data_IF_789123014862
#
_entry.id   IF_789123014862
#
_cell.length_a   1.000
_cell.length_b   1.000
_cell.length_c   1.000
_cell.angle_alpha   90.00
_cell.angle_beta   90.00
_cell.angle_gamma   90.00
#
_symmetry.space_group_name_H-M   'P 1'
#
loop_
_entity.id
_entity.type
_entity.pdbx_description
1 polymer ?
#
# COMPACT_ATOMS: atom_id res chain seq x y z
N UNK A 1 -40.95 30.18 39.18
CA UNK A 1 -39.93 30.98 38.07
C UNK A 1 -38.77 29.31 38.54
N UNK A 2 -39.23 28.50 38.30
CA UNK A 2 -38.10 27.22 38.96
C UNK A 2 -37.78 26.03 37.12
N UNK A 3 -38.87 26.44 36.25
CA UNK A 3 -38.83 25.81 35.24
C UNK A 3 -38.21 25.80 33.89
N UNK A 4 -37.88 27.19 33.95
CA UNK A 4 -36.86 27.67 33.12
C UNK A 4 -35.62 27.71 33.15
N UNK A 5 -34.89 27.56 34.60
CA UNK A 5 -33.50 26.91 34.79
C UNK A 5 -33.39 25.17 34.46
N UNK A 6 -34.48 24.85 34.42
CA UNK A 6 -34.25 23.62 34.17
C UNK A 6 -33.84 22.85 32.81
N UNK A 7 -34.55 23.80 31.75
CA UNK A 7 -34.37 23.90 30.64
C UNK A 7 -33.30 24.65 29.63
N UNK A 8 -32.14 25.46 30.49
CA UNK A 8 -30.89 25.27 30.13
C UNK A 8 -29.94 24.50 30.60
N UNK A 9 -29.85 23.45 31.64
CA UNK A 9 -29.00 22.75 31.54
C UNK A 9 -29.32 21.37 30.89
N UNK A 10 -30.33 21.48 30.41
CA UNK A 10 -30.39 20.05 29.02
C UNK A 10 -29.60 20.70 27.96
N UNK A 11 -29.84 21.81 27.50
CA UNK A 11 -29.04 22.24 25.99
C UNK A 11 -27.21 21.98 26.51
N UNK A 12 -26.88 22.31 27.69
CA UNK A 12 -25.51 22.05 27.51
C UNK A 12 -24.95 20.69 27.34
N UNK A 13 -25.84 19.48 27.54
CA UNK A 13 -25.59 18.02 27.47
C UNK A 13 -25.14 17.38 26.12
N UNK A 14 -25.62 18.43 25.05
CA UNK A 14 -25.82 18.02 23.63
C UNK A 14 -24.52 18.59 22.73
N UNK A 15 -23.50 19.09 23.66
CA UNK A 15 -22.31 19.81 22.82
C UNK A 15 -21.10 18.15 22.87
N UNK A 16 -21.97 16.92 22.44
CA UNK A 16 -20.75 15.97 21.98
C UNK A 16 -19.37 16.11 21.36
N UNK A 17 -18.65 17.00 21.50
CA UNK A 17 -17.00 17.40 21.13
C UNK A 17 -16.49 15.81 20.62
N UNK A 18 -16.97 15.16 19.97
CA UNK A 18 -16.17 13.90 19.94
C UNK A 18 -14.79 14.21 19.41
N UNK A 19 -14.06 14.00 20.60
CA UNK A 19 -13.18 13.68 20.90
C UNK A 19 -12.26 12.84 20.17
N UNK A 20 -11.26 13.01 19.20
CA UNK A 20 -10.58 12.35 18.60
C UNK A 20 -9.62 11.57 18.64
N UNK A 21 -10.00 10.43 18.92
CA UNK A 21 -9.13 9.39 19.39
C UNK A 21 -7.39 9.42 18.94
N UNK A 22 -6.31 9.91 19.49
CA UNK A 22 -5.30 9.91 19.15
C UNK A 22 -4.49 8.82 18.67
N UNK A 23 -4.07 7.34 17.70
CA UNK A 23 -3.65 6.63 18.32
C UNK A 23 -2.05 6.95 17.99
N UNK A 24 -1.66 6.54 19.47
CA UNK A 24 -0.03 7.21 20.15
C UNK A 24 0.91 6.22 19.36
N UNK A 25 0.89 5.47 18.05
CA UNK A 25 1.79 5.06 17.84
C UNK A 25 2.89 5.99 16.22
N UNK A 26 2.70 7.07 16.38
CA UNK A 26 4.10 8.23 15.54
C UNK A 26 3.79 9.31 15.90
N UNK A 27 2.77 9.74 17.49
CA UNK A 27 2.85 11.58 17.85
C UNK A 27 2.28 12.37 17.02
N UNK A 28 2.68 13.54 16.97
CA UNK A 28 2.03 14.58 16.22
C UNK A 28 2.91 14.45 15.04
N UNK A 29 2.11 13.92 13.73
CA UNK A 29 2.65 14.10 12.98
C UNK A 29 1.31 15.10 11.79
N UNK A 30 1.62 15.99 11.18
CA UNK A 30 0.84 16.76 10.21
C UNK A 30 0.25 15.48 9.44
N UNK A 31 -1.23 15.24 8.93
CA UNK A 31 -2.16 15.11 8.24
C UNK A 31 -1.53 14.96 6.97
N UNK A 32 -0.91 16.05 6.98
CA UNK A 32 -0.69 16.32 5.25
C UNK A 32 0.24 15.25 4.84
N UNK A 33 1.28 14.95 5.66
CA UNK A 33 2.59 13.85 5.71
C UNK A 33 1.73 12.41 5.70
N UNK A 34 1.29 11.96 6.47
CA UNK A 34 0.14 11.05 6.74
C UNK A 34 -0.22 10.55 5.51
N UNK A 35 -0.98 11.76 4.99
CA UNK A 35 -1.79 11.60 3.65
C UNK A 35 -0.55 11.00 2.25
N UNK A 36 0.11 11.87 2.28
CA UNK A 36 1.44 11.69 1.20
C UNK A 36 2.22 10.29 1.32
N UNK A 37 2.38 10.03 2.53
CA UNK A 37 2.98 8.52 2.78
C UNK A 37 1.88 7.45 2.53
N UNK A 38 0.81 7.11 2.73
CA UNK A 38 -0.09 6.49 2.46
C UNK A 38 -0.34 6.17 0.83
N UNK A 39 -0.31 7.38 -0.02
CA UNK A 39 -0.33 7.46 -1.47
C UNK A 39 1.18 6.92 -1.89
N UNK A 40 2.11 6.98 -1.03
CA UNK A 40 2.84 5.72 -1.73
C UNK A 40 2.69 4.85 -1.70
N UNK A 41 2.18 3.68 -0.69
CA UNK A 41 2.00 2.35 -0.24
C UNK A 41 1.25 1.64 -1.25
N UNK A 42 1.16 2.28 -2.73
CA UNK A 42 0.10 1.80 -3.60
C UNK A 42 -0.11 0.63 -4.10
N UNK A 43 0.85 -0.39 -3.43
CA UNK A 43 0.99 -1.90 -3.76
C UNK A 43 -0.30 -2.83 -3.74
N UNK A 44 -0.09 -3.42 -5.07
CA UNK A 44 -1.81 -4.09 -5.36
C UNK A 44 -1.25 -5.47 -4.93
N UNK A 45 -1.67 -6.35 -4.38
CA UNK A 45 -1.58 -7.84 -4.17
C UNK A 45 -2.82 -8.81 -4.98
N UNK A 46 -1.89 -9.55 -5.51
CA UNK A 46 -3.13 -10.67 -6.23
C UNK A 46 -2.48 -12.35 -6.04
N UNK A 47 -3.23 -12.72 -5.79
CA UNK A 47 -3.36 -14.48 -5.36
C UNK A 47 -3.39 -15.27 -6.47
N UNK A 48 -2.69 -15.80 -7.19
CA UNK A 48 -1.95 -16.79 -8.51
C UNK A 48 -1.64 -18.01 -8.10
N UNK A 49 -2.22 -18.84 -9.26
CA UNK A 49 -2.04 -20.59 -9.30
C UNK A 49 -1.04 -21.02 -9.79
N UNK A 50 -0.16 -21.20 -9.44
CA UNK A 50 1.08 -21.75 -10.68
C UNK A 50 1.19 -23.04 -11.50
N UNK A 51 0.17 -23.34 -11.56
CA UNK A 51 -0.06 -24.78 -12.09
C UNK A 51 -0.77 -24.48 -13.77
N UNK A 52 -0.83 -23.19 -13.68
CA UNK A 52 -1.59 -22.42 -14.89
C UNK A 52 -1.06 -21.23 -15.35
N UNK A 53 -0.86 -20.91 -16.70
CA UNK A 53 -0.48 -19.45 -17.17
C UNK A 53 -1.53 -18.47 -16.27
N UNK A 54 -0.72 -17.69 -15.85
CA UNK A 54 -1.64 -16.35 -14.98
C UNK A 54 -1.79 -14.83 -16.04
N UNK A 55 -2.61 -13.92 -15.49
CA UNK A 55 -2.37 -12.75 -16.66
C UNK A 55 -2.69 -11.28 -15.55
N UNK A 56 -1.97 -10.96 -14.88
CA UNK A 56 -2.28 -9.51 -14.03
C UNK A 56 -2.35 -8.56 -14.17
N UNK A 57 -3.52 -7.79 -14.10
CA UNK A 57 -3.65 -6.53 -14.62
C UNK A 57 -3.31 -5.46 -13.79
N UNK A 58 -2.42 -4.31 -13.71
CA UNK A 58 -2.09 -3.47 -12.45
C UNK A 58 -3.47 -2.38 -12.89
N UNK A 59 -3.84 -1.79 -11.44
CA UNK A 59 -4.91 -0.59 -11.79
C UNK A 59 -4.07 0.59 -12.75
N UNK A 60 -3.00 0.92 -12.76
CA UNK A 60 -2.26 1.79 -14.05
C UNK A 60 -1.81 1.41 -15.76
N UNK A 61 -2.65 -0.23 -15.73
CA UNK A 61 -2.62 -1.09 -17.12
C UNK A 61 -1.29 -1.95 -16.65
N UNK A 62 -0.16 -1.67 -15.83
CA UNK A 62 0.46 -2.68 -15.99
C UNK A 62 0.06 -4.27 -16.62
N UNK A 63 0.64 -4.84 -17.38
CA UNK A 63 0.17 -6.29 -17.59
C UNK A 63 1.34 -7.40 -17.42
N UNK A 64 1.11 -8.03 -16.30
CA UNK A 64 2.05 -9.09 -15.87
C UNK A 64 1.96 -10.40 -16.79
N UNK A 65 2.40 -11.05 -17.73
CA UNK A 65 2.29 -12.31 -18.27
C UNK A 65 3.18 -13.34 -17.04
N UNK A 66 2.70 -14.07 -16.14
CA UNK A 66 3.31 -15.71 -15.48
C UNK A 66 3.05 -16.83 -16.23
N UNK A 67 3.48 -17.45 -17.16
CA UNK A 67 3.93 -18.62 -17.90
C UNK A 67 3.65 -19.65 -16.32
N UNK A 68 2.90 -20.79 -16.58
CA UNK A 68 2.85 -21.83 -15.80
C UNK A 68 3.82 -22.40 -15.05
N UNK A 69 4.52 -23.11 -13.93
CA UNK A 69 5.69 -23.34 -13.61
C UNK A 69 6.88 -22.41 -13.41
N UNK A 70 6.97 -20.88 -14.07
CA UNK A 70 7.68 -19.93 -13.94
C UNK A 70 8.38 -19.79 -12.52
N UNK A 71 7.96 -19.95 -11.43
CA UNK A 71 8.21 -19.38 -10.47
C UNK A 71 8.86 -20.53 -9.25
N UNK A 72 10.26 -20.15 -9.41
CA UNK A 72 11.12 -21.39 -9.14
C UNK A 72 11.81 -20.95 -7.62
N UNK A 73 11.56 -22.13 -6.30
CA UNK A 73 12.28 -21.91 -4.92
C UNK A 73 14.07 -21.49 -5.22
N UNK A 74 14.66 -21.19 -4.18
CA UNK A 74 15.99 -21.50 -4.30
C UNK A 74 16.88 -22.51 -4.40
N UNK A 75 16.40 -23.40 -4.68
CA UNK A 75 17.10 -24.88 -5.09
C UNK A 75 16.69 -25.03 -7.05
N UNK A 76 16.03 -24.21 -7.26
CA UNK A 76 15.63 -24.62 -8.79
C UNK A 76 14.01 -25.20 -8.92
N UNK A 77 13.63 -25.54 -7.55
CA UNK A 77 12.53 -26.41 -7.87
C UNK A 77 11.02 -25.81 -8.14
N UNK A 78 9.99 -26.35 -8.90
CA UNK A 78 9.02 -25.53 -9.05
C UNK A 78 8.03 -25.14 -7.83
N UNK A 79 7.44 -24.30 -7.81
CA UNK A 79 6.70 -23.77 -6.94
C UNK A 79 5.51 -23.79 -6.92
N UNK A 80 4.45 -24.93 -6.51
CA UNK A 80 3.30 -25.85 -6.31
C UNK A 80 1.84 -24.92 -6.08
N UNK A 81 2.24 -24.03 -4.74
CA UNK A 81 1.58 -23.78 -3.80
C UNK A 81 0.94 -22.39 -4.54
N UNK A 82 -0.53 -21.29 -4.02
CA UNK A 82 -0.83 -20.23 -4.52
C UNK A 82 0.77 -19.47 -3.98
N UNK A 83 0.68 -18.70 -4.78
CA UNK A 83 1.99 -17.66 -4.24
C UNK A 83 1.03 -16.07 -4.61
N UNK A 84 1.69 -15.17 -3.72
CA UNK A 84 0.66 -13.71 -4.07
C UNK A 84 2.19 -12.75 -4.48
N UNK A 85 1.35 -12.52 -5.64
CA UNK A 85 2.24 -11.32 -6.60
C UNK A 85 1.84 -9.61 -5.92
N UNK A 86 2.84 -9.33 -5.24
CA UNK A 86 2.74 -7.59 -4.95
C UNK A 86 3.51 -6.80 -6.54
N UNK A 87 2.66 -6.34 -6.81
CA UNK A 87 3.40 -4.93 -7.79
C UNK A 87 2.88 -3.77 -7.33
N UNK A 88 3.69 -2.56 -7.34
CA UNK A 88 3.86 -1.20 -7.41
C UNK A 88 4.09 -0.83 -8.54
N UNK A 89 3.15 0.28 -8.98
CA UNK A 89 3.10 0.81 -10.47
C UNK A 89 3.88 2.18 -10.05
N UNK A 90 5.47 2.78 -10.21
CA UNK A 90 5.56 3.72 -9.73
C UNK A 90 5.90 4.66 -11.58
N UNK A 91 5.25 5.44 -11.97
CA UNK A 91 5.31 6.41 -12.72
C UNK A 91 5.58 7.65 -12.99
N UNK A 92 5.31 8.16 -11.89
CA UNK A 92 5.45 10.01 -11.78
C UNK A 92 7.55 10.00 -10.77
N UNK A 93 7.49 11.17 -11.13
CA UNK A 93 8.88 11.29 -10.31
C UNK A 93 8.60 11.36 -8.89
N UNK A 94 7.80 11.64 -8.37
CA UNK A 94 7.42 11.75 -7.06
C UNK A 94 7.31 10.14 -6.29
N UNK A 95 6.57 9.53 -7.47
CA UNK A 95 6.45 7.96 -6.69
C UNK A 95 8.17 7.33 -6.66
N UNK A 96 9.01 7.57 -7.85
CA UNK A 96 10.31 7.24 -7.89
C UNK A 96 11.42 7.78 -6.67
N UNK A 97 11.46 8.58 -6.18
CA UNK A 97 11.62 9.23 -4.76
C UNK A 97 11.39 7.90 -3.60
N UNK A 98 10.03 8.32 -3.38
CA UNK A 98 9.50 7.92 -2.27
C UNK A 98 9.31 6.30 -2.36
N UNK A 99 9.48 5.75 -2.95
CA UNK A 99 9.55 3.79 -3.60
C UNK A 99 10.94 3.71 -3.06
N UNK A 100 11.98 4.52 -3.33
CA UNK A 100 13.36 4.18 -2.97
C UNK A 100 14.01 3.40 -4.52
N UNK A 101 13.29 3.37 -5.20
CA UNK A 101 13.50 2.72 -6.62
C UNK A 101 14.31 2.99 -7.59
N UNK A 102 15.01 4.44 -7.44
CA UNK A 102 15.93 5.37 -8.30
C UNK A 102 16.95 4.47 -8.33
N UNK A 103 16.97 4.04 -9.68
CA UNK A 103 18.12 3.58 -10.64
C UNK A 103 19.74 4.39 -10.50
N UNK A 104 20.90 4.06 -10.34
CA UNK A 104 21.68 5.44 -9.86
C UNK A 104 22.79 4.35 -10.87
N UNK A 105 23.49 5.28 -12.12
CA UNK A 105 24.79 5.06 -12.93
C UNK A 105 25.40 6.18 -12.63
N UNK A 106 26.60 5.78 -11.50
CA UNK A 106 27.40 6.32 -10.56
C UNK A 106 26.65 7.52 -10.20
N UNK A 107 26.68 8.70 -9.82
CA UNK A 107 25.98 9.77 -9.15
C UNK A 107 24.79 10.34 -9.28
N UNK A 108 24.57 9.67 -11.18
CA UNK A 108 23.40 10.28 -11.76
C UNK A 108 22.02 9.47 -11.69
N UNK A 109 21.15 9.36 -10.90
CA UNK A 109 19.87 9.03 -11.39
C UNK A 109 19.67 9.21 -12.85
N UNK A 110 19.00 7.46 -13.01
CA UNK A 110 18.79 7.13 -14.14
C UNK A 110 17.30 7.81 -14.31
N UNK A 111 16.74 8.19 -15.38
CA UNK A 111 15.35 8.22 -15.91
C UNK A 111 14.42 7.72 -16.84
N UNK A 112 13.46 6.50 -15.63
CA UNK A 112 12.49 5.97 -17.11
C UNK A 112 11.66 6.22 -17.14
N UNK A 113 10.59 6.27 -18.13
CA UNK A 113 9.54 6.00 -18.47
C UNK A 113 8.43 5.69 -17.02
N UNK A 114 9.01 5.09 -16.29
CA UNK A 114 8.52 3.78 -15.34
C UNK A 114 9.18 2.85 -14.53
N UNK A 115 8.75 2.49 -13.29
CA UNK A 115 9.24 1.35 -12.84
C UNK A 115 8.09 0.96 -11.82
N UNK A 116 8.67 -0.61 -11.74
CA UNK A 116 7.80 -1.28 -11.29
C UNK A 116 8.35 -2.27 -9.76
N UNK A 117 7.69 -2.21 -8.89
CA UNK A 117 7.89 -3.40 -8.15
C UNK A 117 7.47 -4.46 -7.48
N UNK A 118 8.14 -5.26 -7.92
CA UNK A 118 7.34 -6.97 -8.27
C UNK A 118 8.26 -7.39 -7.05
N UNK A 119 6.85 -7.99 -6.17
CA UNK A 119 7.59 -9.13 -4.95
C UNK A 119 6.42 -10.28 -5.34
N UNK A 120 7.52 -11.59 -5.17
CA UNK A 120 6.72 -13.14 -4.79
C UNK A 120 6.67 -13.58 -4.00
N UNK A 121 5.44 -14.31 -3.08
CA UNK A 121 5.37 -14.32 -1.81
C UNK A 121 4.80 -15.56 -1.58
N UNK A 122 4.91 -16.77 -0.50
CA UNK A 122 4.04 -17.51 -0.18
C UNK A 122 3.33 -16.77 0.80
N UNK A 123 1.74 -17.80 1.36
CA UNK A 123 1.33 -17.32 2.23
C UNK A 123 1.84 -16.90 3.69
N UNK A 124 3.19 -17.71 3.81
CA UNK A 124 3.68 -17.87 5.24
C UNK A 124 4.74 -16.64 5.16
N UNK A 125 4.88 -15.95 4.09
CA UNK A 125 5.77 -14.88 3.91
C UNK A 125 5.21 -13.58 4.29
N UNK A 126 3.76 -12.97 4.43
CA UNK A 126 2.65 -12.37 4.32
C UNK A 126 3.12 -11.59 5.99
N UNK A 127 4.38 -10.88 6.32
CA UNK A 127 4.04 -10.46 7.69
C UNK A 127 4.38 -8.78 7.44
#
# INVERSE_FOLDING_TARGET
MNKILFLLIVCTVLSCAKEKEINQEFGNIPTELISALESINKGQVFEINLSQPNTVVGISGTILIIPENSIVDQNGNVVSKNVFIEIKENFTKSDFIASNLQTMHNDKILESLGMIFLSAKMKTGMN
#
